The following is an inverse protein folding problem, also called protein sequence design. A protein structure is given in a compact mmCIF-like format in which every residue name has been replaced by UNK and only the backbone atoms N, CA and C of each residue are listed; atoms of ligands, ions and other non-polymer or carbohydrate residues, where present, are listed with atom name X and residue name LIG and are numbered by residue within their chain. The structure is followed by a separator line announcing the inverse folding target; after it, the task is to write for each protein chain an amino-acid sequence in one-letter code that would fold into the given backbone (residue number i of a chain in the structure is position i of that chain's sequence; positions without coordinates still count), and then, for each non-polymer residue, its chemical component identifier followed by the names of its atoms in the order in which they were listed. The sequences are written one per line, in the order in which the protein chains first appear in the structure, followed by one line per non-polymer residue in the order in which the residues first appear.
data_IF_433933239376
#
_entry.id   IF_433933239376
#
_cell.length_a   1.000
_cell.length_b   1.000
_cell.length_c   1.000
_cell.angle_alpha   90.00
_cell.angle_beta   90.00
_cell.angle_gamma   90.00
#
_symmetry.space_group_name_H-M   'P 1'
#
loop_
_entity.id
_entity.type
_entity.pdbx_description
1 polymer ?
#
# COMPACT_ATOMS: atom_id res chain seq x y z
N UNK A 1 -3.22 -1.36 18.81
CA UNK A 1 -2.71 0.29 19.55
C UNK A 1 -2.34 1.34 18.63
N UNK A 2 -2.15 2.76 18.42
CA UNK A 2 -1.71 3.20 17.36
C UNK A 2 -0.03 3.11 17.62
N UNK A 3 0.79 3.70 15.90
CA UNK A 3 1.75 3.11 15.66
C UNK A 3 2.20 4.84 15.20
N UNK A 4 3.46 5.31 15.12
CA UNK A 4 4.47 6.21 15.11
C UNK A 4 4.35 6.34 13.52
N UNK A 5 5.57 7.00 13.39
CA UNK A 5 6.18 7.24 11.66
C UNK A 5 7.10 6.09 11.18
N UNK A 6 6.41 5.81 9.87
CA UNK A 6 7.68 4.75 9.28
C UNK A 6 7.29 3.40 9.64
N UNK A 7 5.95 2.91 10.52
CA UNK A 7 5.46 1.66 10.43
C UNK A 7 5.79 0.83 9.39
N UNK A 8 6.51 -0.04 9.28
CA UNK A 8 6.49 -1.65 8.58
C UNK A 8 7.57 -0.90 8.08
N UNK A 9 8.52 -0.02 7.71
CA UNK A 9 9.70 0.40 6.99
C UNK A 9 10.36 -0.45 6.56
N UNK A 10 10.60 -0.46 5.21
CA UNK A 10 11.41 -1.50 4.52
C UNK A 10 11.51 -3.12 4.62
N UNK A 11 10.23 -3.49 5.43
CA UNK A 11 9.98 -4.92 6.31
C UNK A 11 9.60 -5.88 4.76
N UNK A 12 10.23 -6.83 4.94
CA UNK A 12 10.63 -8.09 3.98
C UNK A 12 9.44 -9.13 4.71
N UNK A 13 8.49 -9.83 4.32
CA UNK A 13 7.74 -10.71 4.77
C UNK A 13 6.94 -10.48 5.87
N UNK A 14 6.15 -10.78 6.63
CA UNK A 14 5.39 -11.70 7.45
C UNK A 14 4.11 -10.24 7.42
N UNK A 15 3.25 -10.38 8.74
CA UNK A 15 1.86 -9.40 8.64
C UNK A 15 2.24 -8.53 9.96
N UNK A 16 2.14 -7.45 9.56
CA UNK A 16 2.18 -6.11 10.73
C UNK A 16 0.67 -5.78 10.53
N UNK A 17 -0.36 -5.83 12.09
CA UNK A 17 -1.35 -5.14 12.85
C UNK A 17 -0.74 -3.97 13.26
N UNK A 18 -1.85 -3.03 13.10
CA UNK A 18 -1.80 -1.68 13.55
C UNK A 18 -3.48 -1.86 13.63
N UNK A 19 -4.09 -1.71 15.34
CA UNK A 19 -5.12 -1.78 15.42
C UNK A 19 -5.95 0.13 15.28
N UNK A 20 -4.87 0.92 15.54
CA UNK A 20 -5.11 2.07 15.47
C UNK A 20 -4.55 3.09 14.08
N UNK A 21 -4.22 4.00 14.23
CA UNK A 21 -3.39 5.03 13.30
C UNK A 21 -1.90 4.45 13.17
N UNK A 22 -1.62 4.49 12.34
CA UNK A 22 -0.48 4.64 11.74
C UNK A 22 0.12 6.20 11.13
N UNK A 23 1.30 6.63 11.59
CA UNK A 23 1.68 7.89 11.51
C UNK A 23 1.96 8.11 9.99
N UNK A 24 3.47 9.29 9.77
CA UNK A 24 3.47 9.46 8.05
C UNK A 24 4.55 8.43 7.95
N UNK A 25 4.59 8.41 6.68
CA UNK A 25 5.55 6.98 6.15
C UNK A 25 5.38 5.64 6.44
N UNK A 26 4.24 5.31 6.34
CA UNK A 26 3.64 3.87 7.07
C UNK A 26 3.82 2.95 5.49
N UNK A 27 4.66 2.07 5.39
CA UNK A 27 5.03 0.89 5.04
C UNK A 27 6.47 2.20 3.95
N UNK A 28 6.91 3.00 4.42
CA UNK A 28 7.94 3.55 3.20
C UNK A 28 9.00 2.28 2.96
N UNK A 29 9.47 2.51 1.50
CA UNK A 29 10.15 1.08 1.26
C UNK A 29 10.13 0.02 1.58
N UNK A 30 8.91 -0.59 1.31
CA UNK A 30 8.55 -1.88 1.36
C UNK A 30 8.46 -2.57 0.38
N UNK A 31 9.37 -3.94 1.23
CA UNK A 31 10.04 -4.91 0.64
C UNK A 31 9.34 -6.36 0.10
N UNK A 32 7.93 -6.46 0.77
CA UNK A 32 7.35 -7.52 0.80
C UNK A 32 6.98 -8.33 1.37
N UNK A 33 6.19 -7.24 2.66
CA UNK A 33 5.38 -7.39 4.07
C UNK A 33 4.41 -6.84 3.77
N UNK A 34 3.08 -7.68 4.62
CA UNK A 34 1.82 -6.96 4.34
C UNK A 34 1.39 -6.15 5.46
N UNK A 35 0.42 -5.42 5.55
CA UNK A 35 0.41 -4.35 6.47
C UNK A 35 -1.04 -4.11 6.80
N UNK A 36 -1.72 -4.10 7.50
CA UNK A 36 -3.01 -4.29 8.45
C UNK A 36 -3.37 -2.93 9.29
N UNK A 37 -4.22 -1.69 8.90
CA UNK A 37 -4.44 -0.62 9.54
C UNK A 37 -5.53 -0.29 9.59
N UNK A 38 -6.05 -0.43 11.65
CA UNK A 38 -7.51 -0.89 11.42
C UNK A 38 -8.09 1.15 11.65
N UNK A 39 -6.65 2.04 11.49
CA UNK A 39 -7.48 3.52 11.58
C UNK A 39 -6.75 4.09 10.27
N UNK A 40 -6.26 5.06 10.15
CA UNK A 40 -5.95 6.04 9.17
C UNK A 40 -4.60 6.04 9.32
N UNK A 41 -3.94 6.51 7.96
CA UNK A 41 -2.43 6.46 7.85
C UNK A 41 -2.05 7.68 7.60
N UNK A 42 -1.08 8.05 7.90
CA UNK A 42 -0.20 9.74 7.64
C UNK A 42 0.17 10.22 6.22
N UNK A 43 0.88 11.15 5.95
CA UNK A 43 1.21 11.67 4.55
C UNK A 43 2.47 10.64 4.16
N UNK A 44 2.92 10.82 2.79
CA UNK A 44 3.90 9.95 2.09
C UNK A 44 4.10 8.38 2.53
N UNK A 45 2.43 7.70 2.97
CA UNK A 45 2.26 6.53 3.19
C UNK A 45 2.77 5.65 1.70
N UNK A 46 3.52 4.65 2.12
CA UNK A 46 4.13 3.95 0.73
C UNK A 46 5.07 4.44 -0.07
N UNK A 47 5.33 5.50 0.32
CA UNK A 47 6.65 6.39 -0.70
C UNK A 47 7.67 5.03 -1.16
N UNK A 48 8.04 4.86 -2.66
CA UNK A 48 9.22 4.02 -2.92
C UNK A 48 8.14 2.75 -2.63
N UNK A 49 7.03 2.35 -2.33
CA UNK A 49 7.18 1.10 -1.59
C UNK A 49 6.95 0.00 -3.11
N UNK A 50 7.78 -1.25 -2.67
CA UNK A 50 8.01 -2.13 -3.93
C UNK A 50 7.56 -3.69 -4.09
N UNK A 51 7.28 -4.01 -2.89
CA UNK A 51 6.21 -5.29 -2.89
C UNK A 51 5.74 -5.14 -1.57
N UNK A 52 5.11 -6.35 -1.31
CA UNK A 52 3.68 -6.40 -0.30
C UNK A 52 2.22 -5.40 -0.66
N UNK A 53 1.41 -5.17 0.73
CA UNK A 53 0.57 -5.01 0.39
C UNK A 53 0.16 -4.24 2.10
N UNK A 54 -0.72 -3.37 1.66
CA UNK A 54 -1.41 -2.26 2.80
C UNK A 54 -2.33 -1.97 2.98
N UNK A 55 -3.57 -2.13 3.63
CA UNK A 55 -4.86 -2.63 3.95
C UNK A 55 -4.83 -1.31 4.95
N UNK A 56 -6.12 -0.43 4.72
CA UNK A 56 -6.07 0.94 5.40
C UNK A 56 -7.62 0.66 5.74
N UNK A 57 -8.17 0.67 6.87
CA UNK A 57 -9.78 0.66 7.31
C UNK A 57 -10.29 2.10 7.62
N UNK A 58 -9.17 3.07 7.80
CA UNK A 58 -9.70 4.41 7.72
C UNK A 58 -9.06 5.23 6.01
N UNK A 59 -8.78 6.47 6.70
CA UNK A 59 -8.23 7.52 5.76
C UNK A 59 -6.58 6.51 5.58
N UNK A 60 -6.65 7.74 3.97
CA UNK A 60 -4.87 7.99 3.37
C UNK A 60 -4.99 9.33 3.41
N UNK A 61 -3.60 10.03 4.22
CA UNK A 61 -3.40 10.87 4.01
C UNK A 61 -2.61 11.97 2.57
N UNK A 62 -2.14 12.93 2.96
CA UNK A 62 -1.25 13.48 1.16
C UNK A 62 -0.36 12.47 1.07
N UNK A 63 0.52 12.89 -0.59
CA UNK A 63 0.65 12.02 -1.33
C UNK A 63 0.93 10.14 -1.29
N UNK A 64 -0.36 9.80 -1.37
CA UNK A 64 -0.10 8.33 -0.53
C UNK A 64 0.55 7.93 -2.17
N UNK A 65 1.46 6.63 -1.88
CA UNK A 65 2.43 5.90 -3.02
C UNK A 65 3.64 6.77 -3.40
N UNK A 66 3.68 8.05 -3.04
CA UNK A 66 4.82 8.48 -4.42
C UNK A 66 5.95 7.44 -4.51
N UNK A 67 6.14 7.72 -5.56
CA UNK A 67 6.95 6.77 -6.47
C UNK A 67 6.98 5.31 -6.38
N UNK A 68 5.34 4.94 -6.09
CA UNK A 68 5.27 3.11 -6.13
C UNK A 68 5.59 2.76 -7.45
N UNK A 69 5.85 1.26 -6.53
CA UNK A 69 6.66 0.25 -7.60
C UNK A 69 5.43 -0.76 -7.38
N UNK A 70 5.25 -2.15 -7.29
CA UNK A 70 4.98 -3.38 -7.16
C UNK A 70 3.67 -3.33 -5.88
N UNK A 71 3.78 -2.39 -4.76
CA UNK A 71 2.97 -2.46 -3.47
C UNK A 71 1.52 -2.01 -3.88
N UNK A 72 0.43 -3.37 -3.88
CA UNK A 72 -0.69 -2.99 -3.78
C UNK A 72 -1.30 -2.69 -2.27
N UNK A 73 -2.58 -1.39 -2.75
CA UNK A 73 -2.84 -0.55 -1.37
C UNK A 73 -4.16 -0.92 -1.78
N UNK A 74 -4.64 -1.02 -0.11
CA UNK A 74 -6.41 -1.31 -0.34
C UNK A 74 -6.46 -0.14 0.79
N UNK A 75 -7.55 0.82 0.36
CA UNK A 75 -8.37 1.79 1.44
C UNK A 75 -9.45 1.85 1.48
N UNK A 76 -10.52 1.63 2.63
CA UNK A 76 -11.63 1.90 2.72
C UNK A 76 -12.85 3.65 2.97
N UNK A 77 -11.61 3.89 3.12
CA UNK A 77 -11.75 5.37 3.37
C UNK A 77 -11.30 6.71 2.40
N UNK A 78 -11.33 7.67 2.66
CA UNK A 78 -10.93 8.93 1.51
C UNK A 78 -9.46 8.71 1.25
N UNK A 79 -8.98 8.73 0.19
CA UNK A 79 -7.44 9.11 -0.06
C UNK A 79 -7.37 10.47 -0.11
N UNK A 80 -6.52 11.42 0.71
CA UNK A 80 -6.76 12.68 0.48
C UNK A 80 -5.71 13.34 -0.86
N UNK A 81 -4.93 12.95 -1.18
CA UNK A 81 -4.40 12.81 -2.58
C UNK A 81 -3.30 12.03 -2.70
N UNK A 82 -2.99 11.61 -4.03
CA UNK A 82 -2.23 10.47 -4.64
C UNK A 82 -0.84 11.21 -5.14
N UNK A 83 0.36 10.31 -4.78
CA UNK A 83 1.77 10.43 -4.95
C UNK A 83 1.94 9.94 -6.45
N UNK A 84 3.06 10.55 -6.54
CA UNK A 84 3.57 10.42 -8.18
C UNK A 84 3.81 8.63 -8.66
N UNK A 85 2.88 8.64 -9.45
CA UNK A 85 3.26 7.42 -10.34
C UNK A 85 2.07 6.31 -9.26
N UNK A 86 1.21 6.87 -8.43
CA UNK A 86 -0.22 6.11 -7.88
C UNK A 86 -0.99 6.30 -8.40
N UNK A 87 -1.88 5.65 -8.16
CA UNK A 87 -3.17 5.49 -9.35
C UNK A 87 -3.72 4.84 -8.50
N UNK A 88 -5.24 4.98 -9.13
CA UNK A 88 -6.23 3.84 -8.73
C UNK A 88 -6.20 3.22 -10.02
N UNK A 89 -6.80 1.73 -9.51
CA UNK A 89 -6.74 0.81 -10.02
C UNK A 89 -7.95 -0.35 -10.00
N UNK A 90 -8.56 -0.77 -10.87
CA UNK A 90 -9.49 -2.01 -10.52
C UNK A 90 -9.35 -2.97 -9.59
N UNK A 91 -10.47 -3.03 -9.24
CA UNK A 91 -10.54 -4.31 -8.00
C UNK A 91 -11.19 -5.52 -9.12
N UNK A 92 -10.17 -6.76 -9.08
CA UNK A 92 -10.62 -7.95 -9.76
C UNK A 92 -11.01 -8.60 -8.42
N UNK A 93 -11.78 -10.06 -9.08
CA UNK A 93 -11.72 -11.04 -7.88
C UNK A 93 -10.28 -11.43 -7.28
N UNK A 94 -8.97 -11.42 -7.57
CA UNK A 94 -7.96 -11.89 -7.11
C UNK A 94 -7.75 -11.06 -6.41
N UNK A 95 -8.00 -9.61 -6.21
CA UNK A 95 -7.64 -8.46 -5.33
C UNK A 95 -8.94 -8.61 -3.98
N UNK A 96 -10.06 -9.40 -4.16
CA UNK A 96 -11.11 -9.44 -3.09
C UNK A 96 -10.97 -10.52 -2.72
N UNK A 97 -10.47 -11.98 -2.95
CA UNK A 97 -9.59 -13.03 -2.14
C UNK A 97 -8.47 -12.14 -1.59
N UNK A 98 -7.73 -11.98 -1.87
CA UNK A 98 -6.11 -11.59 -1.09
C UNK A 98 -6.87 -10.72 -0.12
N UNK A 99 -7.85 -9.53 -0.39
CA UNK A 99 -7.83 -8.51 0.62
C UNK A 99 -8.92 -9.13 1.60
N UNK A 100 -9.63 -10.00 1.34
CA UNK A 100 -10.59 -10.67 2.51
C UNK A 100 -9.30 -11.76 3.52
N UNK A 101 -8.30 -12.66 2.71
CA UNK A 101 -7.55 -12.77 3.53
C UNK A 101 -6.85 -12.13 4.20
N UNK A 102 -6.54 -10.92 4.24
CA UNK A 102 -5.80 -10.35 5.27
C UNK A 102 -6.52 -9.52 5.81
N UNK A 103 -8.14 -9.16 5.96
CA UNK A 103 -8.67 -8.57 6.63
C UNK A 103 -9.09 -10.17 7.63
N UNK A 104 -9.43 -10.93 7.21
CA UNK A 104 -9.50 -12.16 8.42
C UNK A 104 -8.19 -12.45 8.92
N UNK A 105 -7.34 -12.47 8.68
CA UNK A 105 -5.81 -12.70 9.59
C UNK A 105 -5.87 -11.70 10.58
N UNK A 106 -6.12 -10.48 10.02
CA UNK A 106 -6.01 -9.02 11.06
C UNK A 106 -7.25 -8.94 11.98
N UNK A 107 -8.15 -9.91 11.68
CA UNK A 107 -9.08 -10.38 13.18
C UNK A 107 -10.18 -8.62 12.63
N UNK A 108 -10.71 -8.64 11.33
CA UNK A 108 -11.35 -7.74 10.75
C UNK A 108 -12.50 -7.86 9.93
N UNK A 109 -13.93 -7.66 10.26
CA UNK A 109 -14.60 -7.97 10.14
C UNK A 109 -15.27 -6.94 8.93
N UNK A 110 -14.69 -6.60 7.50
CA UNK A 110 -15.24 -5.78 6.93
C UNK A 110 -15.13 -6.29 5.45
N UNK A 111 -16.14 -5.42 4.38
CA UNK A 111 -16.46 -6.40 3.31
C UNK A 111 -15.31 -5.77 2.50
N UNK A 112 -14.75 -6.56 1.65
CA UNK A 112 -13.56 -6.27 0.67
C UNK A 112 -14.10 -5.47 -0.54
N UNK A 113 -15.11 -5.09 -0.79
CA UNK A 113 -15.68 -4.61 -2.18
C UNK A 113 -16.06 -3.05 -1.65
N UNK A 114 -15.70 -3.00 0.24
CA UNK A 114 -15.88 -1.88 0.85
C UNK A 114 -14.37 -0.91 0.23
N UNK A 115 -13.59 -1.48 -0.03
CA UNK A 115 -11.96 -1.23 -0.45
C UNK A 115 -12.08 -0.14 -2.00
N UNK A 116 -11.73 0.74 -2.26
CA UNK A 116 -10.43 1.22 -3.55
C UNK A 116 -9.43 0.54 -3.53
N UNK A 117 -8.45 0.17 -4.64
CA UNK A 117 -7.47 -0.50 -4.98
C UNK A 117 -6.48 0.43 -5.58
N UNK A 118 -5.03 0.95 -4.70
CA UNK A 118 -4.27 1.60 -5.33
C UNK A 118 -2.69 1.40 -5.97
N UNK A 119 -2.06 1.65 -6.66
CA UNK A 119 -0.91 0.68 -7.44
C UNK A 119 -0.61 1.63 -8.56
N UNK A 120 1.00 1.39 -8.68
CA UNK A 120 1.66 1.99 -9.83
C UNK A 120 1.37 2.05 -11.32
N UNK A 121 1.19 3.25 -11.57
CA UNK A 121 1.13 3.63 -13.01
C UNK A 121 2.25 3.57 -14.13
N UNK A 122 3.47 2.70 -13.31
CA UNK A 122 4.68 2.32 -14.51
C UNK A 122 4.90 3.11 -14.91
N UNK A 123 4.60 4.59 -15.18
CA UNK A 123 5.26 5.55 -15.68
C UNK A 123 6.85 5.80 -15.57
N UNK A 124 7.27 5.50 -14.58
CA UNK A 124 8.38 6.10 -13.92
C UNK A 124 9.53 4.99 -14.06
N UNK A 125 9.09 3.77 -14.87
CA UNK A 125 9.82 2.55 -15.26
C UNK A 125 10.71 3.28 -16.52
N UNK A 126 11.49 4.09 -16.27
CA UNK A 126 12.67 4.14 -17.13
C UNK A 126 13.42 3.28 -17.66
N UNK A 127 13.30 2.16 -17.95
CA UNK A 127 14.01 0.87 -18.41
C UNK A 127 14.12 1.64 -20.50
N UNK A 128 15.58 1.99 -20.49
CA UNK A 128 16.04 2.40 -21.81
C UNK A 128 16.45 1.05 -21.99
N UNK A 129 16.21 0.32 -23.28
CA UNK A 129 15.78 -0.80 -23.94
C UNK A 129 17.38 -0.64 -24.66
N UNK A 130 17.94 0.60 -24.56
CA UNK A 130 18.91 0.54 -25.79
C UNK A 130 20.75 -0.08 -25.53
N UNK A 131 20.90 -0.63 -24.02
CA UNK A 131 21.53 -1.49 -23.39
C UNK A 131 21.68 -3.08 -23.84
N UNK A 132 20.54 -3.88 -24.63
CA UNK A 132 20.59 -4.90 -24.85
C UNK A 132 21.22 -5.69 -25.99
N UNK A 133 21.86 -4.83 -26.80
CA UNK A 133 22.62 -5.04 -27.80
C UNK A 133 24.17 -5.18 -28.00
N UNK A 134 24.60 -5.09 -26.81
CA UNK A 134 25.91 -5.07 -26.26
C UNK A 134 26.50 -5.68 -25.83
N UNK A 135 26.17 -7.28 -25.81
CA UNK A 135 27.16 -8.53 -25.49
C UNK A 135 26.91 -9.56 -26.62
#
# INVERSE_FOLDING_TARGET
GNASQSAGATAHGGLLIIDGDAGARCGISLKGADIVVGGSIGHMSCFMAQAGRVVVLGDAGDALGDSLYETRIYVRGTVKSLGSDCVEKPMRAEHLEELSELLHRAGYDADPASFKRYGSGRELYNFKVDNAAAY
#
